data_IF_111475023972
#
_entry.id   IF_111475023972
#
_cell.length_a   1.000
_cell.length_b   1.000
_cell.length_c   1.000
_cell.angle_alpha   90.00
_cell.angle_beta   90.00
_cell.angle_gamma   90.00
#
_symmetry.space_group_name_H-M   'P 1'
#
loop_
_entity.id
_entity.type
_entity.pdbx_description
1 polymer ?
#
# COMPACT_ATOMS: atom_id res chain seq x y z
N UNK A 1 21.51 -43.04 7.33
CA UNK A 1 21.23 -42.25 6.23
C UNK A 1 19.63 -42.29 5.30
N UNK A 2 18.76 -42.89 6.18
CA UNK A 2 17.29 -42.36 5.82
C UNK A 2 17.26 -41.17 6.42
N UNK A 3 17.53 -40.74 7.87
CA UNK A 3 17.51 -40.16 8.25
C UNK A 3 17.48 -38.42 7.74
N UNK A 4 18.81 -38.52 7.16
CA UNK A 4 19.19 -37.13 6.51
C UNK A 4 18.77 -36.91 5.22
N UNK A 5 18.14 -37.77 4.26
CA UNK A 5 17.32 -37.71 2.76
C UNK A 5 15.90 -37.14 3.64
N UNK A 6 15.27 -37.99 4.78
CA UNK A 6 14.13 -38.16 5.15
C UNK A 6 13.76 -36.11 5.54
N UNK A 7 15.26 -35.75 6.13
CA UNK A 7 14.65 -34.82 7.26
C UNK A 7 14.91 -33.33 5.59
N UNK A 8 15.56 -33.81 4.71
CA UNK A 8 15.96 -32.78 4.27
C UNK A 8 14.59 -32.50 2.79
N UNK A 9 13.71 -33.70 2.61
CA UNK A 9 12.90 -34.13 2.27
C UNK A 9 11.98 -33.28 2.59
N UNK A 10 11.47 -33.80 4.30
CA UNK A 10 10.38 -33.48 5.09
C UNK A 10 10.47 -31.64 5.30
N UNK A 11 11.64 -31.45 5.52
CA UNK A 11 11.63 -29.57 5.25
C UNK A 11 11.58 -29.03 3.74
N UNK A 12 12.43 -29.86 2.56
CA UNK A 12 11.64 -29.29 1.57
C UNK A 12 10.58 -29.28 0.95
N UNK A 13 9.55 -30.04 1.88
CA UNK A 13 7.86 -30.21 1.48
C UNK A 13 7.40 -28.96 2.50
N UNK A 14 7.60 -28.96 3.70
CA UNK A 14 7.29 -28.27 5.35
C UNK A 14 7.33 -26.91 4.20
N UNK A 15 8.70 -26.37 3.76
CA UNK A 15 8.56 -25.19 2.98
C UNK A 15 7.74 -24.57 2.04
N UNK A 16 7.39 -25.50 0.99
CA UNK A 16 6.34 -26.03 0.05
C UNK A 16 4.70 -25.41 0.22
N UNK A 17 4.51 -25.86 1.59
CA UNK A 17 2.93 -25.98 2.45
C UNK A 17 3.12 -24.31 2.46
N UNK A 18 3.68 -24.66 3.44
CA UNK A 18 3.69 -22.71 4.18
C UNK A 18 3.60 -21.85 2.99
N UNK A 19 4.97 -21.94 1.73
CA UNK A 19 5.20 -21.16 0.78
C UNK A 19 3.57 -20.94 -0.14
N UNK A 20 3.33 -22.11 -0.17
CA UNK A 20 1.89 -22.47 -1.49
C UNK A 20 0.49 -21.61 -0.31
N UNK A 21 0.82 -21.84 0.85
CA UNK A 21 -0.53 -21.10 2.00
C UNK A 21 -0.20 -19.48 1.89
N UNK A 22 0.85 -19.09 1.83
CA UNK A 22 1.75 -17.72 1.90
C UNK A 22 0.97 -16.83 0.45
N UNK A 23 1.48 -17.46 -0.47
CA UNK A 23 0.91 -17.58 -1.94
C UNK A 23 -0.63 -17.32 -2.47
N UNK A 24 -1.52 -18.25 -1.53
CA UNK A 24 -2.94 -18.57 -2.04
C UNK A 24 -3.49 -17.25 -0.70
N UNK A 25 -2.91 -16.78 0.17
CA UNK A 25 -3.57 -15.48 1.32
C UNK A 25 -3.23 -14.27 0.30
N UNK A 26 -1.98 -14.20 -0.52
CA UNK A 26 -1.79 -13.18 -0.99
C UNK A 26 -2.56 -13.10 -2.23
N UNK A 27 -2.81 -13.83 -2.87
CA UNK A 27 -3.40 -14.18 -4.04
C UNK A 27 -4.93 -13.43 -4.00
N UNK A 28 -5.40 -14.37 -2.62
CA UNK A 28 -6.80 -13.97 -2.63
C UNK A 28 -6.80 -12.59 -2.28
N UNK A 29 -5.97 -11.42 -1.48
CA UNK A 29 -5.73 -10.20 -1.01
C UNK A 29 -6.05 -9.68 -2.68
N UNK A 30 -5.02 -9.96 -3.15
CA UNK A 30 -4.70 -9.17 -4.77
C UNK A 30 -6.63 -9.43 -5.37
N UNK A 31 -7.15 -10.44 -5.44
CA UNK A 31 -8.96 -10.29 -6.09
C UNK A 31 -9.23 -9.44 -5.53
N UNK A 32 -9.27 -9.43 -4.23
CA UNK A 32 -9.77 -8.65 -3.54
C UNK A 32 -10.21 -6.89 -3.68
N UNK A 33 -8.99 -6.73 -3.96
CA UNK A 33 -8.35 -5.05 -4.34
C UNK A 33 -8.67 -5.20 -5.78
N UNK A 34 -8.69 -6.28 -6.80
CA UNK A 34 -8.76 -5.66 -8.04
C UNK A 34 -10.41 -5.93 -8.45
N UNK A 35 -10.81 -6.27 -7.79
CA UNK A 35 -12.35 -6.41 -7.55
C UNK A 35 -12.89 -5.01 -6.90
N UNK A 36 -12.85 -4.69 -6.30
CA UNK A 36 -12.55 -3.30 -5.70
C UNK A 36 -12.10 -2.05 -6.53
N UNK A 37 -10.88 -2.53 -7.31
CA UNK A 37 -10.73 -1.10 -7.93
C UNK A 37 -11.89 -1.07 -9.36
N UNK A 38 -11.79 -2.35 -10.13
CA UNK A 38 -13.35 -2.03 -11.03
C UNK A 38 -14.52 -1.81 -10.97
N UNK A 39 -14.53 -1.65 -9.07
CA UNK A 39 -16.35 -1.28 -8.91
C UNK A 39 -16.30 -0.37 -8.50
N UNK A 40 -15.14 0.80 -8.20
CA UNK A 40 -14.61 1.76 -7.74
C UNK A 40 -14.94 3.45 -8.30
N UNK A 41 -15.18 3.48 -9.55
CA UNK A 41 -15.89 4.38 -10.69
C UNK A 41 -16.81 4.52 -10.33
N UNK A 42 -17.54 3.69 -10.20
CA UNK A 42 -19.12 3.44 -10.70
C UNK A 42 -19.84 3.55 -9.00
N UNK A 43 -19.14 3.47 -8.28
CA UNK A 43 -19.69 3.21 -6.71
C UNK A 43 -19.59 4.83 -6.41
N UNK A 44 -18.67 5.69 -6.92
CA UNK A 44 -18.08 7.23 -6.87
C UNK A 44 -19.51 7.93 -7.40
N UNK A 45 -20.31 7.85 -8.33
CA UNK A 45 -20.96 7.98 -9.13
C UNK A 45 -22.05 7.58 -8.71
N UNK A 46 -22.62 6.62 -8.57
CA UNK A 46 -23.79 6.18 -7.71
C UNK A 46 -24.16 6.86 -6.37
N UNK A 47 -23.06 6.67 -5.27
CA UNK A 47 -23.14 7.53 -4.09
C UNK A 47 -23.42 8.95 -4.60
N UNK A 48 -22.61 9.84 -5.56
CA UNK A 48 -23.20 11.32 -5.62
C UNK A 48 -23.92 11.15 -6.22
N UNK A 49 -24.77 10.94 -7.31
CA UNK A 49 -26.05 10.62 -7.57
C UNK A 49 -27.30 10.62 -6.50
N UNK A 50 -27.04 9.44 -5.68
CA UNK A 50 -28.21 9.15 -4.42
C UNK A 50 -27.97 9.89 -3.06
N UNK A 51 -26.74 10.64 -2.86
CA UNK A 51 -26.56 11.90 -1.94
C UNK A 51 -27.27 13.13 -2.53
N UNK A 52 -27.42 13.54 -3.95
CA UNK A 52 -27.63 14.81 -4.53
C UNK A 52 -29.19 14.54 -4.84
N UNK A 53 -29.57 13.39 -4.96
CA UNK A 53 -31.19 13.49 -5.64
C UNK A 53 -31.95 13.37 -4.34
N UNK A 54 -30.96 12.33 -3.22
CA UNK A 54 -31.72 12.83 -1.84
C UNK A 54 -32.27 13.82 -1.13
N UNK A 55 -30.74 14.75 -1.39
CA UNK A 55 -30.86 15.89 -0.67
C UNK A 55 -31.96 16.80 -1.24
N UNK A 56 -32.14 16.94 -3.10
CA UNK A 56 -32.76 17.71 -3.73
C UNK A 56 -34.29 17.01 -2.79
N UNK A 57 -34.66 15.61 -3.10
CA UNK A 57 -35.85 15.78 -2.27
C UNK A 57 -36.30 15.79 -0.96
N UNK A 58 -35.89 15.68 -0.26
CA UNK A 58 -35.85 16.41 0.98
C UNK A 58 -35.58 18.09 1.34
N UNK A 59 -34.84 18.60 0.56
CA UNK A 59 -34.91 20.03 0.93
C UNK A 59 -36.01 20.91 -0.14
N UNK A 60 -35.85 20.52 -1.69
CA UNK A 60 -36.63 21.08 -2.57
C UNK A 60 -37.77 21.48 -2.36
N UNK A 61 -38.89 20.38 -2.06
CA UNK A 61 -40.40 20.24 -1.33
C UNK A 61 -40.30 21.64 -0.15
N UNK A 62 -39.66 20.87 0.69
CA UNK A 62 -39.41 21.85 2.01
C UNK A 62 -39.14 23.55 1.70
N UNK A 63 -38.44 24.26 1.02
CA UNK A 63 -38.27 25.30 0.16
C UNK A 63 -39.46 26.06 -0.71
N UNK A 64 -39.92 25.25 -1.36
CA UNK A 64 -40.87 25.75 -2.17
C UNK A 64 -42.58 25.74 -1.20
N UNK A 65 -42.55 24.72 0.23
CA UNK A 65 -43.22 24.94 1.26
C UNK A 65 -43.48 26.37 1.45
N UNK A 66 -42.40 26.37 2.49
CA UNK A 66 -41.73 27.95 3.33
C UNK A 66 -42.04 28.91 2.01
N UNK A 67 -41.80 28.98 0.33
CA UNK A 67 -42.14 30.23 0.14
C UNK A 67 -43.90 30.47 -0.58
N UNK A 68 -44.42 29.61 -0.60
CA UNK A 68 -45.84 29.39 -0.83
C UNK A 68 -46.50 30.28 0.99
N UNK A 69 -46.31 29.70 1.90
CA UNK A 69 -46.17 30.25 3.48
C UNK A 69 -46.16 31.81 3.36
N UNK A 70 -45.19 32.51 2.59
CA UNK A 70 -44.85 33.38 2.51
C UNK A 70 -45.37 34.55 1.14
N UNK A 71 -46.83 34.03 0.50
CA UNK A 71 -47.11 34.50 -0.63
C UNK A 71 -48.53 34.48 -0.53
N UNK A 72 -49.32 33.96 0.32
CA UNK A 72 -50.89 33.77 0.12
C UNK A 72 -50.99 34.40 1.32
N UNK A 73 -50.71 34.23 2.54
CA UNK A 73 -51.02 35.02 3.50
C UNK A 73 -50.12 34.94 4.74
N UNK A 74 -49.15 35.67 4.84
CA UNK A 74 -48.07 36.11 5.70
C UNK A 74 -48.09 35.22 7.38
N UNK A 75 -48.37 34.08 6.92
CA UNK A 75 -48.03 33.11 8.22
C UNK A 75 -46.63 32.89 8.77
N UNK A 76 -46.03 33.76 8.79
CA UNK A 76 -44.96 34.01 9.65
C UNK A 76 -44.14 32.93 10.21
N UNK A 77 -45.28 32.55 11.72
CA UNK A 77 -45.32 31.75 12.75
C UNK A 77 -44.75 30.20 11.97
N UNK A 78 -45.29 30.01 11.18
CA UNK A 78 -45.31 28.28 10.32
C UNK A 78 -44.06 28.69 9.71
N UNK A 79 -43.92 30.08 8.88
CA UNK A 79 -42.86 29.53 8.09
C UNK A 79 -41.17 29.20 9.16
N UNK A 80 -41.40 30.32 9.86
CA UNK A 80 -40.79 30.28 11.19
C UNK A 80 -40.52 28.74 11.46
N UNK A 81 -41.07 28.12 12.09
CA UNK A 81 -41.26 27.06 12.48
C UNK A 81 -40.76 26.05 11.43
N UNK A 82 -41.35 26.08 10.46
CA UNK A 82 -40.76 24.91 9.23
C UNK A 82 -39.45 24.95 9.02
N UNK A 83 -39.24 26.55 8.53
CA UNK A 83 -37.67 26.67 8.58
C UNK A 83 -36.50 26.07 9.95
N UNK A 84 -36.85 26.35 11.17
CA UNK A 84 -36.38 25.15 12.50
C UNK A 84 -36.26 24.14 12.18
N UNK A 85 -37.38 23.59 11.64
CA UNK A 85 -37.83 22.07 11.38
C UNK A 85 -36.84 21.26 10.68
N UNK A 86 -36.62 22.39 9.01
CA UNK A 86 -35.82 22.05 7.89
C UNK A 86 -34.23 21.81 8.61
N UNK A 87 -33.86 22.91 9.13
CA UNK A 87 -32.34 23.17 9.85
C UNK A 87 -32.23 21.98 10.75
N UNK A 88 -32.95 21.56 11.68
CA UNK A 88 -32.95 20.49 12.95
C UNK A 88 -33.01 19.36 12.76
N UNK A 89 -34.19 19.29 11.73
CA UNK A 89 -34.83 17.75 11.84
C UNK A 89 -34.31 16.73 10.07
N UNK A 90 -34.01 18.11 9.36
CA UNK A 90 -33.22 17.12 8.19
C UNK A 90 -32.08 17.70 7.65
N UNK A 91 -31.56 18.64 7.75
CA UNK A 91 -29.65 19.30 7.66
C UNK A 91 -28.95 18.69 8.43
N UNK A 92 -29.38 18.92 10.14
CA UNK A 92 -28.36 18.15 10.57
C UNK A 92 -27.96 17.18 10.64
N UNK A 93 -29.23 16.20 10.69
CA UNK A 93 -29.19 14.33 10.42
C UNK A 93 -28.77 14.15 8.96
N UNK A 94 -28.95 14.49 7.58
CA UNK A 94 -27.93 14.20 6.34
C UNK A 94 -26.70 14.66 6.79
N UNK A 95 -25.97 16.01 7.12
CA UNK A 95 -25.27 16.13 7.18
C UNK A 95 -24.01 14.98 8.43
N UNK A 96 -24.63 14.40 9.13
CA UNK A 96 -24.16 13.51 10.63
C UNK A 96 -24.14 12.37 9.51
N UNK A 97 -24.83 12.08 8.53
CA UNK A 97 -25.20 10.75 7.76
C UNK A 97 -23.73 10.69 6.83
N UNK A 98 -23.61 11.84 6.56
CA UNK A 98 -22.88 12.42 5.26
C UNK A 98 -21.33 11.65 5.75
N UNK A 99 -21.32 12.39 7.08
CA UNK A 99 -20.13 12.44 8.00
C UNK A 99 -20.15 10.93 8.45
N UNK A 100 -20.61 10.03 8.65
CA UNK A 100 -20.40 9.08 9.25
C UNK A 100 -20.81 7.84 8.03
N UNK A 101 -20.87 8.02 6.87
CA UNK A 101 -21.03 6.84 5.57
C UNK A 101 -19.71 6.80 5.49
N UNK A 102 -18.90 5.39 5.86
CA UNK A 102 -17.89 4.67 5.65
C UNK A 102 -17.61 3.94 4.51
N UNK A 103 -16.66 3.45 3.63
CA UNK A 103 -16.39 2.60 2.79
C UNK A 103 -17.07 1.50 3.05
N UNK A 104 -18.02 1.15 2.74
CA UNK A 104 -18.54 -0.16 2.90
C UNK A 104 -17.13 -1.59 2.31
N UNK A 105 -16.71 -2.49 2.95
CA UNK A 105 -15.84 -3.19 2.37
C UNK A 105 -16.09 -4.20 1.45
N UNK A 106 -15.46 -3.73 0.20
CA UNK A 106 -16.53 -5.10 -0.92
C UNK A 106 -16.18 -6.54 -0.50
N UNK A 107 -17.55 -6.93 -0.65
CA UNK A 107 -18.26 -8.46 -1.12
C UNK A 107 -16.83 -8.95 -2.25
N UNK A 108 -15.84 -9.66 -2.02
CA UNK A 108 -15.51 -10.51 -2.86
C UNK A 108 -16.02 -11.92 -3.14
N UNK A 109 -16.71 -11.14 -4.66
CA UNK A 109 -17.91 -12.42 -5.12
C UNK A 109 -16.69 -13.23 -6.14
N UNK A 110 -15.95 -13.31 -6.63
CA UNK A 110 -15.40 -14.19 -7.41
C UNK A 110 -13.86 -14.81 -7.05
N UNK A 111 -13.95 -15.46 -6.18
CA UNK A 111 -12.64 -16.33 -5.77
C UNK A 111 -12.54 -17.31 -6.46
N UNK A 112 -13.21 -17.80 -7.66
CA UNK A 112 -13.54 -18.68 -8.36
C UNK A 112 -11.87 -18.69 -9.76
N UNK A 113 -11.79 -17.98 -10.39
CA UNK A 113 -10.83 -17.34 -11.63
C UNK A 113 -9.25 -17.10 -11.25
N UNK A 114 -8.90 -17.72 -10.19
CA UNK A 114 -7.34 -17.53 -9.67
C UNK A 114 -7.20 -19.19 -10.59
N UNK A 115 -6.25 -18.79 -11.72
CA UNK A 115 -5.53 -19.75 -12.47
C UNK A 115 -4.43 -19.82 -11.31
N UNK A 116 -3.85 -21.22 -10.97
CA UNK A 116 -3.08 -22.12 -9.85
C UNK A 116 -1.96 -21.53 -9.86
N UNK A 117 -1.21 -20.31 -9.99
CA UNK A 117 0.27 -19.90 -9.95
C UNK A 117 1.22 -21.30 -9.94
N UNK A 118 1.25 -21.57 -11.19
CA UNK A 118 2.01 -23.42 -11.15
C UNK A 118 3.47 -22.88 -10.29
N UNK A 119 3.64 -24.25 -8.98
CA UNK A 119 4.48 -23.93 -8.46
C UNK A 119 5.86 -24.70 -9.58
N UNK A 120 5.55 -24.60 -10.58
CA UNK A 120 6.36 -25.48 -11.46
C UNK A 120 8.13 -24.66 -11.61
N UNK A 121 9.38 -25.23 -11.66
CA UNK A 121 10.40 -24.69 -12.15
C UNK A 121 10.36 -23.72 -13.49
N UNK A 122 11.26 -22.85 -13.27
CA UNK A 122 10.81 -22.00 -15.02
C UNK A 122 11.43 -22.61 -15.86
N UNK A 123 11.05 -22.78 -16.70
CA UNK A 123 11.26 -23.85 -17.97
C UNK A 123 12.61 -23.77 -18.41
N UNK A 124 13.02 -22.37 -18.43
CA UNK A 124 14.57 -22.35 -18.78
C UNK A 124 15.31 -21.52 -17.48
N UNK A 125 16.75 -21.61 -17.38
CA UNK A 125 17.19 -21.19 -16.56
C UNK A 125 18.85 -21.10 -16.78
N UNK A 126 19.89 -20.23 -16.64
CA UNK A 126 21.20 -20.59 -16.82
C UNK A 126 21.77 -21.45 -15.48
N UNK A 127 22.37 -22.53 -15.93
CA UNK A 127 23.03 -23.56 -14.96
C UNK A 127 24.53 -22.51 -14.68
N UNK A 128 25.46 -22.35 -15.27
CA UNK A 128 26.36 -21.52 -14.88
C UNK A 128 25.83 -20.89 -13.76
N UNK A 129 24.66 -20.24 -13.07
CA UNK A 129 25.00 -19.29 -12.72
C UNK A 129 24.19 -20.00 -11.21
N UNK A 130 23.48 -21.09 -11.47
CA UNK A 130 22.92 -22.28 -10.57
C UNK A 130 23.67 -23.26 -9.81
N UNK A 131 24.59 -23.85 -10.57
CA UNK A 131 25.51 -24.70 -9.80
C UNK A 131 26.18 -24.05 -9.00
N UNK A 132 26.13 -24.39 -7.57
CA UNK A 132 26.72 -24.12 -6.49
C UNK A 132 28.22 -25.22 -6.08
N UNK A 133 29.19 -25.23 -6.66
CA UNK A 133 30.32 -25.69 -6.83
C UNK A 133 31.25 -26.04 -5.24
N UNK A 134 30.71 -24.95 -4.72
CA UNK A 134 31.46 -25.21 -3.18
C UNK A 134 31.06 -26.28 -2.32
N UNK A 135 29.20 -25.53 -2.13
CA UNK A 135 28.40 -26.49 -1.39
C UNK A 135 28.15 -27.61 -1.77
N UNK A 136 28.51 -28.05 -3.01
CA UNK A 136 28.21 -29.86 -3.81
C UNK A 136 29.49 -30.17 -2.84
N UNK A 137 30.46 -29.55 -3.20
CA UNK A 137 32.06 -30.47 -2.92
C UNK A 137 32.10 -30.57 -1.10
N UNK A 138 31.55 -29.84 -0.25
CA UNK A 138 30.98 -29.59 0.72
C UNK A 138 30.49 -30.91 1.39
N UNK A 139 29.29 -31.35 0.48
CA UNK A 139 28.33 -32.51 0.77
C UNK A 139 29.14 -33.79 0.84
N UNK A 140 29.62 -33.95 -0.42
CA UNK A 140 30.44 -34.90 -1.01
C UNK A 140 31.64 -35.20 0.20
N UNK A 141 32.21 -33.59 0.52
CA UNK A 141 33.42 -34.17 1.47
C UNK A 141 32.82 -34.72 3.01
N UNK A 142 31.75 -34.13 3.36
CA UNK A 142 31.03 -34.82 4.44
C UNK A 142 30.94 -36.40 4.28
N UNK A 143 30.03 -36.60 3.40
CA UNK A 143 29.74 -38.26 2.74
C UNK A 143 30.93 -38.83 2.98
N UNK A 144 31.84 -38.69 2.45
CA UNK A 144 33.42 -39.67 2.39
C UNK A 144 34.02 -39.64 3.25
N UNK A 145 34.45 -38.51 4.09
CA UNK A 145 34.84 -37.93 5.03
C UNK A 145 34.85 -38.92 6.00
N UNK A 146 33.61 -38.99 6.35
CA UNK A 146 32.48 -39.86 7.74
C UNK A 146 33.25 -41.33 6.99
N UNK A 147 33.14 -41.78 6.34
CA UNK A 147 32.96 -42.99 6.09
C UNK A 147 34.89 -43.49 5.98
N UNK A 148 35.52 -42.44 5.46
CA UNK A 148 37.24 -42.81 5.71
C UNK A 148 37.97 -42.86 6.60
N UNK A 149 37.14 -42.25 7.80
CA UNK A 149 37.62 -41.67 9.12
C UNK A 149 37.20 -43.49 9.78
N UNK A 150 35.72 -43.84 9.60
CA UNK A 150 35.48 -45.08 10.07
C UNK A 150 35.89 -46.25 10.00
N UNK A 151 36.49 -46.12 9.03
CA UNK A 151 37.07 -47.72 8.25
C UNK A 151 38.51 -47.13 8.53
N UNK A 152 38.88 -46.56 9.34
CA UNK A 152 40.62 -46.32 9.72
C UNK A 152 41.23 -46.32 8.67
N UNK A 153 41.00 -44.93 7.64
CA UNK A 153 42.12 -45.06 7.00
C UNK A 153 43.41 -44.26 7.75
N UNK A 154 44.29 -44.24 6.83
CA UNK A 154 45.91 -43.94 7.93
C UNK A 154 45.80 -42.46 8.07
N UNK A 155 45.44 -41.77 7.15
CA UNK A 155 45.58 -40.27 6.88
C UNK A 155 44.11 -40.22 6.85
N UNK A 156 42.83 -40.30 7.31
CA UNK A 156 41.76 -40.17 6.68
C UNK A 156 41.43 -38.84 6.75
N UNK A 157 41.93 -38.22 7.10
CA UNK A 157 41.31 -36.08 7.41
C UNK A 157 42.37 -35.98 5.95
N UNK A 158 43.69 -36.05 5.78
CA UNK A 158 43.89 -35.51 4.19
C UNK A 158 43.61 -36.49 3.06
N UNK A 159 43.21 -37.35 3.13
CA UNK A 159 42.60 -38.48 2.27
C UNK A 159 41.41 -37.91 1.70
N UNK A 160 40.53 -37.23 3.17
CA UNK A 160 39.38 -36.33 2.17
C UNK A 160 39.23 -34.93 2.25
N UNK A 161 40.07 -34.55 2.37
CA UNK A 161 40.67 -33.19 1.22
C UNK A 161 40.74 -33.43 0.53
N UNK A 162 42.05 -34.29 -0.56
CA UNK A 162 42.39 -34.74 -1.35
C UNK A 162 41.31 -34.71 -1.98
N UNK A 163 40.20 -35.75 -1.86
CA UNK A 163 38.42 -36.46 -2.07
C UNK A 163 37.97 -34.85 -2.64
N UNK A 164 37.77 -34.05 -1.41
CA UNK A 164 37.19 -32.74 -1.49
C UNK A 164 38.03 -31.78 -3.07
N UNK A 165 38.94 -31.53 -3.07
CA UNK A 165 39.50 -31.11 -3.80
C UNK A 165 40.33 -31.11 -5.28
N UNK A 166 40.08 -32.89 -5.28
CA UNK A 166 39.49 -33.06 -6.96
C UNK A 166 37.96 -33.07 -7.12
N UNK A 167 37.56 -33.50 -6.25
CA UNK A 167 35.77 -32.75 -6.98
C UNK A 167 35.33 -31.88 -6.82
N UNK A 168 35.86 -30.78 -6.46
CA UNK A 168 35.81 -29.27 -6.08
C UNK A 168 36.18 -28.48 -8.14
N UNK A 169 37.52 -29.65 -8.07
CA UNK A 169 38.50 -28.84 -9.21
C UNK A 169 37.69 -29.17 -10.64
N UNK A 170 37.42 -30.74 -10.65
CA UNK A 170 36.36 -31.14 -11.36
C UNK A 170 34.91 -30.11 -11.91
N UNK A 171 34.41 -29.87 -10.86
CA UNK A 171 33.20 -29.23 -10.87
C UNK A 171 33.34 -27.80 -11.39
N UNK A 172 34.52 -27.53 -10.79
CA UNK A 172 34.84 -25.97 -11.12
C UNK A 172 35.64 -25.81 -12.72
N UNK A 173 36.07 -26.81 -13.05
CA UNK A 173 36.67 -26.46 -14.46
C UNK A 173 34.83 -26.86 -15.21
N UNK A 174 33.99 -27.50 -14.77
CA UNK A 174 32.80 -27.76 -15.41
C UNK A 174 32.15 -26.69 -15.86
N UNK A 175 31.94 -26.11 -14.19
CA UNK A 175 31.67 -24.56 -14.12
C UNK A 175 31.61 -23.82 -15.48
N UNK A 176 33.39 -23.67 -15.34
CA UNK A 176 34.29 -22.30 -16.64
C UNK A 176 33.78 -22.92 -17.58
N UNK A 177 33.67 -24.24 -17.91
CA UNK A 177 33.05 -24.70 -19.66
C UNK A 177 31.98 -23.63 -19.55
N UNK A 178 31.08 -24.30 -19.04
CA UNK A 178 29.78 -23.71 -18.64
C UNK A 178 29.40 -22.48 -19.46
N UNK A 179 28.35 -22.25 -21.09
CA UNK A 179 27.99 -20.92 -20.96
C UNK A 179 27.33 -20.18 -20.40
N UNK A 180 28.09 -19.05 -19.95
CA UNK A 180 26.98 -18.06 -18.63
C UNK A 180 25.57 -17.48 -19.71
N UNK A 181 25.48 -17.05 -21.02
CA UNK A 181 24.47 -17.13 -21.63
C UNK A 181 23.62 -17.76 -21.75
N UNK A 182 23.87 -19.41 -21.66
CA UNK A 182 22.69 -20.07 -22.20
C UNK A 182 21.83 -20.21 -21.17
N UNK A 183 21.11 -20.46 -21.83
CA UNK A 183 19.64 -21.18 -20.56
C UNK A 183 19.64 -22.43 -21.12
N UNK A 184 19.18 -23.08 -19.86
CA UNK A 184 18.83 -24.68 -20.13
C UNK A 184 17.25 -25.14 -19.76
N UNK A 185 16.41 -26.17 -20.65
CA UNK A 185 15.64 -26.74 -19.93
C UNK A 185 15.75 -27.41 -18.68
N UNK A 186 15.30 -27.54 -18.05
CA UNK A 186 14.96 -28.56 -16.69
C UNK A 186 15.92 -29.66 -16.65
N UNK A 187 15.17 -30.38 -17.14
CA UNK A 187 15.54 -31.89 -17.48
C UNK A 187 17.49 -31.95 -18.33
N UNK A 188 17.41 -30.78 -19.09
CA UNK A 188 18.65 -30.81 -19.92
C UNK A 188 19.93 -30.47 -18.69
N UNK A 189 19.46 -29.60 -18.01
CA UNK A 189 20.22 -28.97 -17.01
C UNK A 189 20.66 -30.28 -15.33
N UNK A 190 19.43 -30.94 -15.16
CA UNK A 190 19.87 -32.15 -14.11
C UNK A 190 20.48 -33.32 -14.99
N UNK A 191 20.37 -33.17 -16.19
CA UNK A 191 21.25 -34.21 -16.89
C UNK A 191 22.12 -33.76 -17.09
N UNK A 192 22.62 -32.63 -17.48
CA UNK A 192 24.69 -31.84 -17.40
C UNK A 192 24.77 -31.98 -15.88
N UNK A 193 24.42 -31.38 -14.88
CA UNK A 193 24.85 -31.41 -13.46
C UNK A 193 25.16 -32.96 -13.39
N UNK A 194 23.95 -34.44 -13.39
CA UNK A 194 24.04 -35.43 -12.97
C UNK A 194 25.23 -36.07 -13.84
N UNK A 195 25.63 -35.95 -15.01
CA UNK A 195 26.46 -36.47 -15.88
C UNK A 195 28.46 -35.93 -15.42
N UNK A 196 28.39 -34.99 -15.03
CA UNK A 196 29.58 -34.12 -14.47
C UNK A 196 29.85 -34.60 -13.13
N UNK A 197 28.61 -34.48 -12.64
CA UNK A 197 28.73 -34.99 -11.16
C UNK A 197 29.21 -36.54 -11.03
N UNK A 198 28.96 -37.58 -12.12
CA UNK A 198 29.41 -38.98 -12.25
C UNK A 198 30.66 -38.75 -12.39
N UNK A 199 31.34 -37.81 -13.59
CA UNK A 199 32.59 -37.91 -13.90
C UNK A 199 33.31 -37.21 -12.75
N UNK A 200 32.71 -36.50 -11.72
CA UNK A 200 33.87 -35.92 -10.59
C UNK A 200 33.48 -37.02 -9.30
N UNK A 201 32.67 -37.77 -9.04
CA UNK A 201 32.93 -38.61 -8.10
C UNK A 201 33.84 -40.01 -8.67
N UNK A 202 33.65 -40.18 -10.41
CA UNK A 202 34.58 -41.20 -10.59
C UNK A 202 36.04 -40.73 -10.68
N UNK A 203 36.55 -39.59 -10.47
CA UNK A 203 37.80 -39.21 -10.03
C UNK A 203 38.43 -39.34 -8.85
N UNK A 204 37.21 -39.12 -7.67
CA UNK A 204 37.38 -39.60 -6.12
C UNK A 204 37.32 -41.40 -5.88
N UNK A 205 36.74 -41.73 -7.22
CA UNK A 205 37.04 -42.99 -6.69
C UNK A 205 37.60 -43.67 -7.21
N UNK A 206 38.39 -43.51 -8.57
CA UNK A 206 39.74 -43.73 -8.99
C UNK A 206 41.30 -43.05 -7.92
N UNK A 207 41.01 -42.38 -7.59
CA UNK A 207 42.10 -41.87 -5.90
C UNK A 207 41.46 -43.07 -5.28
N UNK A 208 40.54 -43.00 -4.79
CA UNK A 208 40.38 -44.45 -3.66
C UNK A 208 41.24 -45.36 -3.73
N UNK A 209 41.00 -45.76 -5.17
CA UNK A 209 41.69 -47.44 -5.81
C UNK A 209 42.45 -47.31 -5.64
N UNK A 210 43.61 -46.39 -6.04
CA UNK A 210 45.21 -46.13 -6.05
C UNK A 210 45.52 -45.84 -5.33
N UNK A 211 45.36 -45.07 -4.28
CA UNK A 211 46.32 -44.29 -3.66
C UNK A 211 45.68 -44.79 -2.11
N UNK A 212 44.09 -45.61 -1.55
CA UNK A 212 44.23 -46.10 -0.32
C UNK A 212 43.75 -47.48 -0.47
N UNK A 213 44.74 -48.18 0.45
CA UNK A 213 44.93 -49.76 -0.16
C UNK A 213 43.67 -50.29 0.72
N UNK A 214 42.71 -50.58 0.53
CA UNK A 214 41.26 -50.85 1.50
C UNK A 214 40.98 -52.69 0.31
N UNK A 215 40.34 -53.12 1.00
CA UNK A 215 39.69 -54.25 1.07
C UNK A 215 38.59 -54.22 -0.21
N UNK A 216 38.77 -55.27 -1.48
CA UNK A 216 37.64 -55.20 -2.07
C UNK A 216 36.28 -54.58 -1.86
N UNK A 217 35.75 -55.07 -0.85
CA UNK A 217 34.52 -54.81 -0.15
C UNK A 217 34.17 -53.74 0.06
N UNK A 218 35.25 -53.02 0.71
CA UNK A 218 35.18 -51.61 1.69
C UNK A 218 35.44 -50.61 0.74
N UNK A 219 36.05 -51.55 -0.48
CA UNK A 219 36.32 -50.56 -1.85
C UNK A 219 35.18 -50.14 -2.27
N UNK A 220 34.10 -51.02 -2.77
CA UNK A 220 33.04 -50.97 -3.69
C UNK A 220 31.83 -50.63 -2.75
N UNK A 221 31.63 -50.08 -1.36
CA UNK A 221 30.62 -49.68 -0.71
C UNK A 221 31.33 -48.27 -0.36
N UNK A 222 32.52 -47.77 -0.27
CA UNK A 222 32.98 -46.42 -0.95
C UNK A 222 32.84 -45.82 -2.18
N UNK A 223 32.96 -46.70 -3.23
CA UNK A 223 32.66 -46.14 -4.42
C UNK A 223 31.31 -45.91 -4.59
N UNK A 224 30.55 -46.58 -4.53
CA UNK A 224 28.97 -46.18 -4.61
C UNK A 224 28.62 -45.41 -3.43
N UNK A 225 29.17 -45.10 -2.45
CA UNK A 225 28.34 -43.64 -1.70
C UNK A 225 29.03 -42.51 -2.10
N UNK A 226 30.62 -42.90 -2.70
CA UNK A 226 30.70 -41.97 -3.12
C UNK A 226 30.34 -41.34 -4.68
N UNK A 227 29.83 -41.79 -4.99
CA UNK A 227 29.15 -41.94 -6.54
C UNK A 227 27.24 -41.29 -6.34
N UNK A 228 26.77 -41.95 -5.57
CA UNK A 228 25.29 -41.30 -4.62
C UNK A 228 25.56 -40.15 -4.52
N UNK A 229 26.71 -40.26 -3.12
CA UNK A 229 26.39 -38.39 -2.52
C UNK A 229 26.56 -37.49 -4.05
N UNK A 230 27.70 -37.61 -4.89
CA UNK A 230 27.79 -36.57 -6.04
C UNK A 230 27.12 -36.10 -6.71
N UNK A 231 26.13 -37.47 -6.92
CA UNK A 231 25.10 -37.16 -7.93
C UNK A 231 23.76 -36.21 -6.93
N UNK A 232 23.82 -36.69 -5.90
CA UNK A 232 22.58 -36.11 -5.12
C UNK A 232 23.02 -34.79 -4.94
N UNK A 233 23.85 -34.36 -3.96
CA UNK A 233 24.23 -33.26 -3.65
C UNK A 233 23.95 -31.88 -4.56
N UNK A 234 24.75 -31.82 -6.21
CA UNK A 234 24.81 -30.66 -6.90
C UNK A 234 23.15 -30.90 -7.35
N UNK A 235 22.67 -31.74 -8.09
CA UNK A 235 21.20 -32.00 -8.44
C UNK A 235 20.17 -31.36 -7.36
N UNK A 236 20.10 -31.72 -5.73
CA UNK A 236 19.49 -31.01 -5.00
C UNK A 236 19.66 -29.38 -4.95
N UNK A 237 20.77 -29.31 -4.45
CA UNK A 237 21.28 -27.47 -4.44
C UNK A 237 21.01 -26.87 -5.78
N UNK A 238 20.70 -27.73 -6.82
CA UNK A 238 20.65 -27.12 -8.16
C UNK A 238 18.65 -26.43 -7.99
N UNK A 239 18.17 -27.32 -7.33
CA UNK A 239 16.64 -27.59 -7.54
C UNK A 239 16.17 -26.68 -6.75
N UNK A 240 17.12 -26.78 -5.24
CA UNK A 240 16.73 -25.34 -4.11
C UNK A 240 17.52 -24.03 -4.71
N UNK A 241 18.07 -23.97 -4.95
CA UNK A 241 18.52 -22.54 -5.84
C UNK A 241 17.77 -22.23 -6.59
N UNK A 242 17.32 -22.14 -7.81
CA UNK A 242 16.37 -22.55 -8.89
C UNK A 242 14.86 -22.15 -8.30
N UNK A 243 14.43 -22.91 -6.98
CA UNK A 243 13.07 -22.69 -6.68
C UNK A 243 13.29 -21.61 -5.28
N UNK A 244 14.20 -21.41 -4.57
CA UNK A 244 14.68 -20.13 -3.65
C UNK A 244 14.49 -18.47 -5.05
N UNK A 245 15.07 -18.91 -5.84
CA UNK A 245 15.31 -17.55 -6.67
C UNK A 245 13.78 -17.18 -7.21
N UNK A 246 13.05 -17.92 -8.08
CA UNK A 246 11.67 -18.02 -8.18
C UNK A 246 11.03 -17.60 -6.87
N UNK A 247 11.13 -18.02 -5.83
CA UNK A 247 10.08 -17.50 -5.01
C UNK A 247 10.52 -15.72 -4.65
N UNK A 248 11.48 -15.51 -4.25
CA UNK A 248 12.03 -14.54 -4.44
C UNK A 248 11.56 -13.06 -5.28
N UNK A 249 11.55 -13.72 -6.39
CA UNK A 249 11.16 -13.36 -7.86
C UNK A 249 9.47 -12.73 -7.77
N UNK A 250 8.78 -13.38 -7.36
CA UNK A 250 7.60 -13.79 -6.86
C UNK A 250 6.99 -13.01 -6.02
N UNK A 251 8.26 -13.10 -4.57
CA UNK A 251 7.45 -12.38 -4.28
C UNK A 251 7.97 -10.42 -3.72
N UNK A 252 8.85 -10.68 -4.89
CA UNK A 252 9.09 -8.70 -5.28
C UNK A 252 7.64 -8.34 -6.21
N UNK A 253 7.69 -9.20 -7.36
CA UNK A 253 6.27 -8.99 -8.35
C UNK A 253 4.55 -8.72 -6.90
N UNK A 254 4.76 -9.54 -6.32
CA UNK A 254 3.34 -9.29 -5.23
C UNK A 254 3.77 -8.22 -4.21
N UNK A 255 4.87 -7.91 -3.87
CA UNK A 255 4.81 -6.63 -3.43
C UNK A 255 4.85 -5.44 -4.03
N UNK A 256 5.65 -5.42 -5.05
CA UNK A 256 5.39 -4.39 -6.27
C UNK A 256 3.64 -4.05 -6.62
N UNK A 257 3.06 -5.45 -6.59
CA UNK A 257 1.70 -4.86 -7.01
C UNK A 257 0.64 -4.75 -5.86
N UNK A 258 1.26 -5.28 -4.47
CA UNK A 258 0.63 -4.50 -2.75
C UNK A 258 0.81 -3.11 -3.28
N UNK A 259 1.85 -2.63 -3.52
CA UNK A 259 2.52 -1.58 -3.18
C UNK A 259 1.37 -0.39 -4.52
N UNK A 260 1.14 -0.84 -5.53
CA UNK A 260 -0.06 -0.15 -6.75
C UNK A 260 -0.98 0.11 -6.18
N UNK A 261 -2.18 -0.92 -5.61
CA UNK A 261 -3.10 -1.19 -4.95
C UNK A 261 -2.92 -0.91 -3.19
N UNK A 262 -2.33 -0.49 -2.96
CA UNK A 262 -2.53 0.70 -1.50
C UNK A 262 -2.68 1.92 -2.02
N UNK A 263 -1.76 2.58 -3.07
CA UNK A 263 -1.20 3.90 -4.06
C UNK A 263 -3.12 3.98 -4.09
N UNK A 264 -3.57 2.98 -5.17
CA UNK A 264 -4.99 3.06 -5.82
C UNK A 264 -5.64 2.95 -4.92
N UNK A 265 -6.02 2.51 -3.84
CA UNK A 265 -6.90 2.29 -2.53
C UNK A 265 -6.92 3.83 -1.95
N UNK A 266 -6.11 4.63 -1.43
CA UNK A 266 -5.64 5.50 -0.91
C UNK A 266 -6.00 6.92 -2.07
N UNK A 267 -5.64 6.44 -3.08
CA UNK A 267 -6.73 7.60 -4.33
C UNK A 267 -8.19 7.88 -4.13
N UNK A 268 -8.64 6.28 -4.13
CA UNK A 268 -10.06 6.34 -3.99
C UNK A 268 -10.53 7.42 -2.78
N UNK A 269 -10.13 6.63 -1.07
CA UNK A 269 -10.42 7.37 -0.20
C UNK A 269 -10.35 8.92 -0.01
N UNK A 270 -8.95 9.30 -0.74
CA UNK A 270 -9.30 10.91 -1.52
C UNK A 270 -10.41 11.26 -1.48
N UNK A 271 -10.79 10.73 -3.28
CA UNK A 271 -12.23 10.88 -3.61
C UNK A 271 -13.23 10.98 -3.01
N UNK A 272 -13.51 9.99 -2.34
CA UNK A 272 -14.62 10.02 -1.15
C UNK A 272 -14.49 10.97 -0.23
N UNK A 273 -13.41 11.20 0.51
CA UNK A 273 -13.08 12.27 1.64
C UNK A 273 -13.81 13.64 0.47
N UNK A 274 -13.30 14.01 -0.45
CA UNK A 274 -13.52 15.01 -0.94
C UNK A 274 -14.15 15.11 -1.15
N UNK A 275 -15.63 14.46 -1.96
CA UNK A 275 -16.52 14.18 -1.90
C UNK A 275 -17.53 14.75 -0.86
N UNK A 276 -17.42 13.88 0.40
CA UNK A 276 -18.10 14.52 1.60
C UNK A 276 -17.87 15.36 2.27
N UNK A 277 -16.28 15.42 2.16
CA UNK A 277 -15.88 16.84 2.33
C UNK A 277 -16.98 18.37 2.29
N UNK A 278 -16.91 18.25 0.18
CA UNK A 278 -17.94 19.15 -0.37
C UNK A 278 -19.43 19.71 0.31
N UNK A 279 -19.93 18.36 0.33
CA UNK A 279 -21.30 18.03 0.75
C UNK A 279 -21.24 18.46 2.14
N UNK A 280 -20.62 18.53 2.73
CA UNK A 280 -20.91 18.79 4.47
C UNK A 280 -20.63 20.53 4.17
N UNK A 281 -19.64 21.04 3.11
CA UNK A 281 -19.34 22.49 2.96
C UNK A 281 -20.74 22.75 2.12
N UNK A 282 -21.11 22.47 1.00
CA UNK A 282 -22.35 22.83 1.08
C UNK A 282 -23.40 23.05 2.02
N UNK A 283 -23.54 22.36 2.35
CA UNK A 283 -25.21 21.82 3.48
C UNK A 283 -24.85 22.74 4.84
N UNK A 284 -23.67 22.88 5.53
CA UNK A 284 -23.16 23.71 6.33
C UNK A 284 -23.22 25.03 5.95
N UNK A 285 -22.43 25.32 4.91
CA UNK A 285 -21.98 26.50 5.00
C UNK A 285 -22.81 27.38 4.01
N UNK A 286 -23.62 27.28 3.11
CA UNK A 286 -24.05 27.57 1.82
C UNK A 286 -25.97 27.26 2.10
N UNK A 287 -26.10 26.29 2.43
CA UNK A 287 -27.84 25.88 2.65
C UNK A 287 -28.10 25.84 3.95
N UNK A 288 -27.80 25.81 4.97
CA UNK A 288 -27.24 25.99 6.14
C UNK A 288 -27.59 27.45 6.83
N UNK A 289 -27.16 28.45 6.32
CA UNK A 289 -26.21 29.77 6.79
C UNK A 289 -27.69 30.54 5.74
N UNK A 290 -27.83 30.37 4.38
CA UNK A 290 -28.63 31.03 4.23
C UNK A 290 -30.58 30.85 4.87
N UNK A 291 -30.69 29.55 4.94
CA UNK A 291 -31.92 29.04 5.79
C UNK A 291 -32.10 29.93 7.47
N UNK A 292 -31.05 29.92 8.23
CA UNK A 292 -30.92 30.94 9.42
C UNK A 292 -30.74 32.18 9.08
N UNK A 293 -30.03 32.92 7.86
CA UNK A 293 -30.47 34.35 7.64
C UNK A 293 -31.95 34.63 8.05
N UNK A 294 -32.43 33.89 6.47
CA UNK A 294 -33.65 33.27 6.96
C UNK A 294 -34.88 33.67 7.96
N UNK A 295 -34.59 32.63 8.92
CA UNK A 295 -35.00 32.52 10.13
C UNK A 295 -34.50 33.62 11.05
N UNK A 296 -33.67 34.01 11.05
CA UNK A 296 -33.41 34.85 11.83
C UNK A 296 -34.13 36.57 11.09
N UNK A 297 -34.44 36.76 10.20
CA UNK A 297 -34.86 37.73 9.71
C UNK A 297 -36.16 37.78 10.03
N UNK A 298 -36.67 36.54 9.92
CA UNK A 298 -38.58 36.75 10.10
C UNK A 298 -38.60 36.65 11.98
N UNK A 299 -37.64 36.46 12.54
CA UNK A 299 -37.93 35.98 13.67
C UNK A 299 -38.18 37.31 14.52
N UNK A 300 -36.77 38.28 13.77
CA UNK A 300 -36.41 39.84 14.10
C UNK A 300 -37.30 40.73 13.77
N UNK A 301 -38.09 40.68 12.84
CA UNK A 301 -39.03 41.21 12.34
C UNK A 301 -39.73 41.85 13.02
N UNK A 302 -40.14 43.61 13.74
CA UNK A 302 -41.37 43.28 14.32
C UNK A 302 -42.84 43.88 13.37
N UNK A 303 -42.20 43.65 12.16
CA UNK A 303 -43.89 44.03 10.99
C UNK A 303 -42.99 43.18 10.05
N UNK A 304 -44.20 42.33 8.92
CA UNK A 304 -43.72 41.51 8.17
C UNK A 304 -43.87 43.01 6.96
N UNK A 305 -43.21 43.33 5.95
CA UNK A 305 -43.56 43.97 5.26
C UNK A 305 -42.86 43.20 3.82
N UNK A 306 -43.52 43.68 2.53
CA UNK A 306 -42.93 43.12 1.01
C UNK A 306 -41.46 43.06 1.17
N UNK A 307 -40.55 43.80 1.98
CA UNK A 307 -38.88 44.18 1.60
C UNK A 307 -38.82 42.51 2.24
N UNK A 308 -39.07 42.44 3.79
CA UNK A 308 -38.43 41.75 4.17
C UNK A 308 -38.95 40.47 3.06
N UNK A 309 -40.02 40.07 3.25
CA UNK A 309 -40.31 38.76 2.28
C UNK A 309 -40.07 38.53 0.75
N UNK A 310 -39.25 39.62 0.53
CA UNK A 310 -38.49 39.57 -0.62
C UNK A 310 -36.89 39.10 -0.88
N UNK A 311 -36.38 39.47 0.77
CA UNK A 311 -35.26 38.81 1.24
C UNK A 311 -35.36 37.60 1.80
N UNK A 312 -36.02 37.44 2.16
CA UNK A 312 -36.45 35.87 2.53
C UNK A 312 -36.61 35.02 1.54
N UNK A 313 -36.95 35.16 0.42
CA UNK A 313 -37.43 34.61 -0.88
C UNK A 313 -36.18 34.65 -1.30
N UNK A 314 -35.12 35.70 -1.38
CA UNK A 314 -33.88 35.56 -1.75
C UNK A 314 -32.58 34.57 -1.04
N UNK A 315 -33.21 34.13 -0.03
CA UNK A 315 -32.31 33.97 1.26
C UNK A 315 -32.68 32.16 0.86
N UNK A 316 -33.99 31.87 0.39
CA UNK A 316 -34.04 30.71 0.18
C UNK A 316 -33.85 30.02 -1.40
N UNK A 317 -33.96 31.32 -2.00
CA UNK A 317 -33.09 30.67 -3.76
C UNK A 317 -32.14 30.18 -3.77
N UNK A 318 -30.84 31.26 -2.53
CA UNK A 318 -29.52 30.88 -2.06
C UNK A 318 -29.36 29.75 -1.90
N UNK A 319 -30.16 28.91 -0.90
CA UNK A 319 -30.34 27.31 -0.47
C UNK A 319 -30.46 26.41 -1.37
N UNK A 320 -31.54 26.85 -2.19
CA UNK A 320 -32.08 25.79 -2.99
C UNK A 320 -31.12 25.92 -4.76
N UNK A 321 -31.02 26.95 -5.00
CA UNK A 321 -28.95 27.26 -5.65
C UNK A 321 -27.76 26.31 -5.42
N UNK A 322 -27.86 26.58 -4.79
CA UNK A 322 -26.71 25.61 -3.34
C UNK A 322 -26.96 23.98 -3.26
N UNK A 323 -27.83 23.78 -3.21
CA UNK A 323 -28.49 22.41 -3.60
C UNK A 323 -27.89 22.34 -4.86
N UNK A 324 -28.35 22.49 -6.08
CA UNK A 324 -28.68 22.44 -7.19
C UNK A 324 -27.29 22.80 -8.02
N UNK A 325 -26.06 23.58 -7.13
CA UNK A 325 -24.81 23.80 -7.95
C UNK A 325 -24.20 22.30 -7.85
N UNK A 326 -23.56 22.34 -8.99
CA UNK A 326 -22.33 21.20 -9.16
C UNK A 326 -21.54 21.47 -8.49
N UNK A 327 -20.73 20.14 -7.57
CA UNK A 327 -19.70 20.18 -6.55
C UNK A 327 -18.53 20.77 -7.63
N UNK A 328 -18.21 21.15 -8.35
CA UNK A 328 -17.07 21.97 -9.68
C UNK A 328 -16.29 22.78 -9.13
N UNK A 329 -16.44 23.59 -8.30
CA UNK A 329 -15.70 24.73 -7.61
C UNK A 329 -14.48 24.38 -7.47
N UNK A 330 -13.88 24.58 -8.38
CA UNK A 330 -11.74 23.51 -8.54
C UNK A 330 -11.20 24.52 -7.69
N UNK A 331 -10.90 24.23 -6.30
CA UNK A 331 -10.56 25.13 -5.33
C UNK A 331 -8.79 24.98 -5.76
N UNK A 332 -8.62 26.52 -6.09
CA UNK A 332 -7.09 26.60 -6.87
C UNK A 332 -6.01 26.52 -5.33
N UNK A 333 -5.29 25.89 -5.61
CA UNK A 333 -4.38 25.64 -3.40
C UNK A 333 -3.82 26.76 -3.11
N UNK A 334 -3.11 27.69 -4.60
CA UNK A 334 -2.24 29.00 -4.34
C UNK A 334 -3.23 30.06 -3.53
N UNK A 335 -4.54 29.52 -3.63
CA UNK A 335 -5.67 30.63 -2.85
C UNK A 335 -5.69 30.20 -1.54
N UNK A 336 -5.81 28.99 -2.08
CA UNK A 336 -5.69 28.14 -0.16
C UNK A 336 -4.50 28.40 0.61
N UNK A 337 -3.37 28.49 0.09
CA UNK A 337 -2.32 28.78 1.26
C UNK A 337 -2.21 30.46 1.15
N UNK A 338 -2.70 31.68 0.02
CA UNK A 338 -2.66 32.87 0.69
C UNK A 338 -3.79 33.15 1.66
N UNK A 339 -5.02 32.17 1.30
CA UNK A 339 -5.94 32.30 2.98
C UNK A 339 -4.98 32.05 3.83
N UNK A 340 -4.47 31.30 3.98
CA UNK A 340 -3.54 30.48 5.46
C UNK A 340 -3.42 31.14 5.79
N UNK A 341 -2.08 31.71 5.18
CA UNK A 341 -1.49 32.98 5.41
C UNK A 341 -1.80 34.35 6.23
N UNK A 342 -2.57 34.58 5.53
CA UNK A 342 -3.75 35.34 5.89
C UNK A 342 -3.94 35.56 7.42
N UNK A 343 -5.10 34.33 7.66
CA UNK A 343 -5.73 34.05 8.67
C UNK A 343 -4.77 33.68 10.08
N UNK A 344 -3.64 33.21 10.07
CA UNK A 344 -2.30 33.33 11.07
C UNK A 344 -1.22 34.71 11.02
N UNK A 345 -1.82 36.04 9.71
CA UNK A 345 -0.72 36.86 9.94
C UNK A 345 -0.80 37.52 11.05
N UNK A 346 0.59 37.79 11.57
CA UNK A 346 0.63 38.09 12.89
C UNK A 346 0.63 37.56 14.16
N UNK A 347 0.12 36.18 13.75
CA UNK A 347 0.37 34.63 15.12
C UNK A 347 2.06 34.06 15.02
N UNK A 348 1.01 33.45 13.73
CA UNK A 348 2.49 32.43 12.72
C UNK A 348 3.19 32.82 11.79
N UNK A 349 4.19 33.00 11.50
CA UNK A 349 4.56 33.44 10.05
C UNK A 349 4.41 31.72 9.42
N UNK A 350 3.86 31.80 8.30
CA UNK A 350 3.71 30.47 7.44
C UNK A 350 4.72 30.68 6.03
N UNK A 351 5.46 30.31 6.05
CA UNK A 351 6.22 29.90 4.52
C UNK A 351 6.22 28.50 3.97
N UNK A 352 5.72 28.54 2.70
CA UNK A 352 5.38 27.33 1.71
C UNK A 352 6.50 27.68 0.81
N UNK A 353 6.51 26.55 0.61
CA UNK A 353 7.65 25.86 -0.94
C UNK A 353 6.94 25.08 -1.39
N UNK A 354 7.02 24.74 -2.68
CA UNK A 354 6.00 23.72 -3.70
C UNK A 354 7.19 24.05 -4.75
N UNK A 355 7.41 22.40 -4.75
CA UNK A 355 8.68 22.55 -5.93
C UNK A 355 7.96 22.17 -7.88
N UNK A 356 8.20 22.52 -8.58
CA UNK A 356 8.25 22.91 -9.84
C UNK A 356 7.21 21.37 -10.34
N UNK A 357 7.89 19.94 -9.85
CA UNK A 357 7.59 18.88 -9.99
C UNK A 357 6.13 18.82 -9.23
N UNK A 358 6.22 18.82 -8.18
CA UNK A 358 4.89 18.92 -7.33
C UNK A 358 3.68 20.09 -8.15
N UNK A 359 3.71 21.47 -8.13
CA UNK A 359 3.01 21.99 -8.77
C UNK A 359 2.26 21.14 -10.18
N UNK A 360 3.16 20.85 -10.98
CA UNK A 360 2.62 20.47 -12.27
C UNK A 360 1.41 19.25 -11.54
N UNK A 361 1.83 18.21 -11.16
CA UNK A 361 1.27 17.49 -10.31
C UNK A 361 -0.14 17.82 -9.72
N UNK A 362 -0.31 18.24 -9.06
CA UNK A 362 -1.02 19.22 -8.32
C UNK A 362 -2.27 20.07 -8.86
N UNK A 363 -1.61 20.68 -10.33
CA UNK A 363 -2.15 21.38 -11.38
C UNK A 363 -3.12 20.39 -12.27
N UNK A 364 -3.12 19.04 -12.13
CA UNK A 364 -3.88 17.81 -12.28
C UNK A 364 -5.17 17.24 -11.94
N UNK A 365 -5.22 17.22 -10.35
CA UNK A 365 -5.46 16.52 -9.54
C UNK A 365 -6.63 17.84 -8.73
N UNK A 366 -7.40 17.95 -8.95
CA UNK A 366 -8.11 19.17 -8.04
C UNK A 366 -8.43 18.18 -7.11
N UNK A 367 -8.92 17.29 -6.50
CA UNK A 367 -9.12 16.56 -5.71
C UNK A 367 -7.72 16.09 -4.41
N UNK A 368 -6.86 16.20 -5.43
CA UNK A 368 -5.42 16.38 -4.32
C UNK A 368 -4.83 17.45 -4.06
N UNK A 369 -4.97 18.48 -4.48
CA UNK A 369 -4.90 19.84 -4.63
C UNK A 369 -5.88 20.09 -3.25
N UNK A 370 -7.27 19.67 -3.56
CA UNK A 370 -8.23 20.19 -1.81
C UNK A 370 -7.53 19.14 -1.04
N UNK A 371 -7.29 17.62 -0.54
CA UNK A 371 -6.50 16.98 0.33
C UNK A 371 -5.29 17.70 0.77
N UNK A 372 -4.55 18.12 0.05
CA UNK A 372 -2.96 18.97 -0.01
C UNK A 372 -3.49 20.58 1.37
N UNK A 373 -4.54 20.97 0.81
CA UNK A 373 -4.86 22.25 1.25
C UNK A 373 -5.57 22.03 2.96
N UNK A 374 -6.56 21.34 2.96
CA UNK A 374 -7.03 20.49 4.14
C UNK A 374 -5.89 20.13 5.14
N UNK A 375 -4.97 19.47 4.49
CA UNK A 375 -3.59 18.94 5.41
C UNK A 375 -2.81 20.34 5.60
N UNK A 376 -2.60 21.05 5.39
CA UNK A 376 -1.94 22.36 5.49
C UNK A 376 -2.56 23.20 6.47
N UNK A 377 -3.75 23.42 6.22
CA UNK A 377 -5.20 24.17 7.11
C UNK A 377 -4.73 23.70 8.77
N UNK A 378 -4.93 21.98 8.85
CA UNK A 378 -4.80 21.09 10.04
C UNK A 378 -3.63 21.47 10.25
N UNK A 379 -2.56 20.94 9.77
CA UNK A 379 -1.23 20.95 10.57
C UNK A 379 -1.09 22.43 11.05
N UNK A 380 -0.97 23.35 10.50
CA UNK A 380 -0.77 24.45 10.63
C UNK A 380 -1.85 25.13 11.88
N UNK A 381 -2.47 24.71 11.83
CA UNK A 381 -4.20 25.05 12.90
C UNK A 381 -3.73 24.25 14.44
N UNK A 382 -3.19 23.02 13.95
CA UNK A 382 -2.48 22.31 15.31
C UNK A 382 -1.15 22.76 15.69
N UNK A 383 -0.37 23.62 15.03
CA UNK A 383 0.42 23.64 15.45
C UNK A 383 0.57 25.05 16.14
N UNK A 384 -0.54 25.65 15.80
CA UNK A 384 -0.45 27.32 16.64
C UNK A 384 -1.38 26.99 17.81
N UNK A 385 -2.68 26.43 17.71
CA UNK A 385 -3.89 26.28 18.92
C UNK A 385 -2.88 24.88 20.15
N UNK A 386 -2.09 24.11 19.29
CA UNK A 386 -2.05 23.04 20.34
C UNK A 386 -0.12 23.19 20.73
N UNK A 387 0.60 24.01 19.93
CA UNK A 387 2.08 24.16 19.97
C UNK A 387 2.43 25.17 20.14
N UNK A 388 1.40 26.08 20.36
CA UNK A 388 1.87 27.65 20.74
C UNK A 388 3.11 28.05 19.72
N UNK A 389 2.81 27.52 18.17
CA UNK A 389 3.75 27.76 16.89
C UNK A 389 4.22 29.25 17.01
N UNK A 390 5.25 30.26 16.58
CA UNK A 390 4.75 31.19 15.43
C UNK A 390 5.74 31.27 14.26
N UNK A 391 6.60 30.18 13.84
CA UNK A 391 6.83 29.88 12.82
C UNK A 391 6.69 28.38 12.11
N UNK A 392 6.36 28.41 10.94
CA UNK A 392 5.99 26.99 10.41
C UNK A 392 5.92 27.61 9.03
N UNK A 393 7.10 25.94 8.49
CA UNK A 393 7.56 26.03 6.87
C UNK A 393 7.04 24.74 6.81
N UNK A 394 6.45 24.72 5.13
CA UNK A 394 5.83 23.90 4.48
C UNK A 394 6.77 23.77 3.52
N UNK A 395 7.04 22.45 2.89
CA UNK A 395 7.71 21.77 2.18
C UNK A 395 6.50 20.77 1.37
N UNK A 396 6.15 21.11 -0.11
CA UNK A 396 5.78 20.12 -0.84
C UNK A 396 6.53 19.51 -1.78
N UNK A 397 6.82 18.44 -2.19
CA UNK A 397 7.45 17.83 -3.33
C UNK A 397 7.20 16.44 -3.86
N UNK A 398 7.36 15.74 -4.63
CA UNK A 398 7.03 15.25 -6.15
C UNK A 398 8.06 13.84 -6.02
N UNK A 399 7.97 13.40 -4.76
CA UNK A 399 9.49 12.54 -4.69
C UNK A 399 9.05 11.16 -5.86
N UNK A 400 8.09 10.61 -6.21
CA UNK A 400 8.11 9.57 -6.77
C UNK A 400 7.04 10.01 -8.20
N UNK A 401 6.73 9.25 -9.29
CA UNK A 401 5.87 10.07 -10.64
C UNK A 401 4.18 9.67 -10.10
N UNK A 402 4.45 9.15 -9.31
CA UNK A 402 2.25 9.14 -8.18
C UNK A 402 2.42 9.51 -7.03
N UNK A 403 3.44 9.67 -6.33
CA UNK A 403 3.85 10.33 -5.15
C UNK A 403 4.65 11.80 -4.56
N UNK A 404 3.19 12.35 -3.49
CA UNK A 404 3.47 13.59 -3.19
C UNK A 404 4.39 13.69 -1.81
N UNK A 405 5.23 14.47 -1.56
CA UNK A 405 5.36 14.34 0.49
C UNK A 405 5.47 15.71 0.78
N UNK A 406 4.42 16.06 1.67
CA UNK A 406 4.32 16.94 2.24
C UNK A 406 4.95 17.05 3.87
N UNK A 407 5.98 18.12 4.12
CA UNK A 407 6.56 18.23 5.83
C UNK A 407 6.14 19.79 5.77
N UNK A 408 5.64 19.69 7.62
CA UNK A 408 4.99 21.06 7.43
C UNK A 408 5.80 21.17 9.01
N UNK A 409 6.46 21.69 8.90
CA UNK A 409 7.72 21.44 10.48
C UNK A 409 7.87 23.18 10.86
N UNK A 410 7.30 23.25 12.60
CA UNK A 410 7.14 24.01 13.08
C UNK A 410 8.10 24.60 14.20
N UNK A 411 7.74 25.56 14.83
CA UNK A 411 8.64 25.58 16.20
C UNK A 411 7.69 25.47 17.44
N UNK A 412 6.85 24.80 17.56
CA UNK A 412 5.76 24.36 18.45
C UNK A 412 6.40 23.52 19.49
N UNK A 413 5.43 23.48 20.79
CA UNK A 413 5.57 22.22 21.47
C UNK A 413 5.26 20.78 21.06
N UNK A 414 6.15 20.05 20.73
CA UNK A 414 5.59 18.74 20.95
C UNK A 414 4.44 18.35 21.71
N UNK A 415 2.93 17.37 20.95
CA UNK A 415 2.57 16.72 21.78
C UNK A 415 2.62 16.10 22.75
N UNK A 416 2.27 16.04 24.02
CA UNK A 416 2.70 15.01 25.50
C UNK A 416 2.65 13.35 24.83
N UNK A 417 3.60 12.88 25.40
CA UNK A 417 3.86 11.27 25.45
C UNK A 417 2.75 10.56 25.60
N UNK A 418 1.60 10.16 25.47
CA UNK A 418 0.44 9.36 26.62
C UNK A 418 -0.84 10.15 25.91
N UNK A 419 -1.04 11.45 25.18
CA UNK A 419 -2.18 11.74 24.57
C UNK A 419 -2.58 11.23 23.25
N UNK A 420 -3.01 10.41 23.17
CA UNK A 420 -4.20 9.58 21.89
C UNK A 420 -3.72 11.14 20.74
N UNK A 421 -3.10 10.63 19.65
CA UNK A 421 -3.07 11.90 18.14
C UNK A 421 -4.63 11.50 17.45
N UNK A 422 -5.28 10.51 18.30
CA UNK A 422 -6.83 10.93 18.11
C UNK A 422 -7.76 12.05 18.05
N UNK A 423 -7.91 12.58 17.08
CA UNK A 423 -8.00 14.21 16.68
C UNK A 423 -8.95 14.28 15.23
N UNK A 424 -9.47 15.26 15.14
CA UNK A 424 -9.73 15.40 13.68
C UNK A 424 -9.11 15.20 12.30
N UNK A 425 -8.04 16.04 12.92
CA UNK A 425 -6.36 15.57 12.00
C UNK A 425 -5.82 14.73 11.72
N UNK A 426 -5.89 13.86 13.06
CA UNK A 426 -5.34 11.94 12.24
C UNK A 426 -6.08 11.41 11.60
N UNK A 427 -7.80 11.82 11.71
CA UNK A 427 -8.48 10.78 11.18
C UNK A 427 -8.52 11.45 9.89
N UNK A 428 -8.12 12.70 9.49
CA UNK A 428 -7.67 13.33 7.90
C UNK A 428 -6.56 12.40 7.36
N UNK A 429 -5.78 12.38 8.09
CA UNK A 429 -4.23 12.26 7.45
C UNK A 429 -4.30 10.27 7.65
N UNK A 430 -5.27 9.60 8.36
CA UNK A 430 -5.26 7.87 8.14
C UNK A 430 -6.30 7.86 7.14
N UNK A 431 -7.41 8.83 6.65
CA UNK A 431 -7.86 8.43 5.52
C UNK A 431 -7.44 8.24 4.42
N UNK A 432 -6.75 9.79 3.97
CA UNK A 432 -6.35 10.22 2.47
C UNK A 432 -4.92 10.07 2.29
N UNK A 433 -3.59 10.12 3.55
CA UNK A 433 -2.28 9.55 3.27
C UNK A 433 -2.33 8.21 3.02
N UNK A 434 -0.90 7.90 2.11
CA UNK A 434 -0.47 6.29 2.13
C UNK A 434 0.29 6.35 3.17
N UNK A 435 0.93 7.07 3.76
CA UNK A 435 1.65 7.26 5.36
C UNK A 435 1.74 8.37 5.68
N UNK A 436 2.08 8.84 6.94
CA UNK A 436 2.16 10.16 7.60
C UNK A 436 2.93 9.27 9.23
N UNK A 437 3.97 10.53 9.51
CA UNK A 437 4.08 10.74 11.41
C UNK A 437 4.54 12.15 11.45
N UNK A 438 4.20 12.04 12.52
CA UNK A 438 4.39 13.30 13.59
C UNK A 438 5.24 13.02 14.58
N UNK A 439 6.51 13.78 14.68
CA UNK A 439 7.73 13.83 15.14
C UNK A 439 8.47 15.02 15.69
N UNK A 440 8.45 15.11 16.97
CA UNK A 440 8.47 16.16 17.39
C UNK A 440 9.57 16.07 18.87
N UNK A 441 10.25 17.25 18.96
CA UNK A 441 11.65 17.27 19.90
C UNK A 441 11.13 18.80 20.64
N UNK A 442 12.14 19.36 21.79
CA UNK A 442 11.78 20.79 22.28
C UNK A 442 12.31 21.42 21.42
N UNK A 443 12.71 21.58 20.48
CA UNK A 443 12.69 22.51 19.37
C UNK A 443 12.25 22.46 18.35
N UNK A 444 11.72 21.55 17.51
CA UNK A 444 11.03 21.40 16.23
C UNK A 444 9.97 20.40 16.20
N UNK A 445 8.66 20.69 15.89
CA UNK A 445 7.67 19.62 15.54
C UNK A 445 7.89 19.27 13.94
N UNK A 446 8.14 17.97 13.45
CA UNK A 446 7.69 17.54 12.05
C UNK A 446 6.51 16.37 11.78
N UNK A 447 5.50 16.97 10.95
CA UNK A 447 4.85 16.57 10.41
C UNK A 447 4.93 16.15 9.06
N UNK A 448 5.09 14.74 8.42
CA UNK A 448 5.10 14.27 7.50
C UNK A 448 4.39 13.60 7.52
N UNK A 449 4.02 13.52 5.27
CA UNK A 449 2.68 12.90 4.68
C UNK A 449 3.07 13.10 3.52
N UNK A 450 2.68 11.56 3.08
CA UNK A 450 2.98 11.04 1.50
C UNK A 450 1.72 10.90 1.30
N UNK A 451 1.40 11.66 -0.10
CA UNK A 451 0.07 11.20 -0.65
C UNK A 451 0.15 10.87 -2.26
N UNK A 452 -0.44 9.84 -2.70
CA UNK A 452 -0.45 9.26 -3.71
C UNK A 452 -1.45 10.57 -5.02
N UNK A 453 -0.79 10.82 -5.66
CA UNK A 453 -1.42 11.33 -7.06
C UNK A 453 -1.31 10.96 -8.38
N UNK A 454 -2.91 11.14 -8.91
CA UNK A 454 -3.05 10.38 -10.27
C UNK A 454 -2.63 11.37 -11.35
N UNK A 455 -1.66 11.19 -12.22
CA UNK A 455 -0.76 11.92 -13.64
C UNK A 455 -2.19 11.95 -14.04
#
# INVERSE_FOLDING_TARGET
MGISVYTIWAFSNGARIEYLASLGKLAATQIRLASAREQMPDHLSTINERLQERTKQALIPQLAAIKDLLGEQANTLEAVDRLRYTITEQIRPMMKEIASEQPKPFKSTDIRKFRRVSAALPARFSLHDKLMVTWSSVIELIGVSMWLIVLGSPNGILDSLACFAIYFTVLSVYKFLLPKQKQFNKSTAIFLTSLFAVVASSAVVFYIYFFLNFSQLVFWMLAGFAIICGIIGPVLLLQLTVRTEKRNEIESQIKDDLDSIAKENSLFAQKLWVFRRRWLLILHGNVQSSLTAALTRLQNAKEVDGVLVELVKQDLARAEKAVDSSLHDSINLMNGILELQEVWAGICEVKVSISERAKRALARSDDTSFCVNEILKEAVSNAVRHGDATEASVSIDRIDDDLLRIEVSNNGTPPSKGESTQGIGSDLMDEICLNWSLEGNRKQVLLVAELPVKL
#
